data_IF_839459181807
#
_entry.id   IF_839459181807
#
_cell.length_a   1.000
_cell.length_b   1.000
_cell.length_c   1.000
_cell.angle_alpha   90.00
_cell.angle_beta   90.00
_cell.angle_gamma   90.00
#
_symmetry.space_group_name_H-M   'P 1'
#
loop_
_entity.id
_entity.type
_entity.pdbx_description
1 polymer ?
#
# COMPACT_ATOMS: atom_id res chain seq x y z
N UNK A 1 5.07 7.94 0.07
CA UNK A 1 6.34 6.85 -0.68
C UNK A 1 8.13 7.03 -0.82
N UNK A 2 8.53 6.70 0.76
CA UNK A 2 9.75 6.93 0.96
C UNK A 2 10.62 6.28 0.05
N UNK A 3 10.68 4.98 -1.04
CA UNK A 3 11.54 4.20 -1.21
C UNK A 3 11.81 4.46 -2.67
N UNK A 4 11.61 5.82 -3.40
CA UNK A 4 11.26 6.20 -5.08
C UNK A 4 11.05 5.18 -5.78
N UNK A 5 9.74 4.03 -5.35
CA UNK A 5 8.82 3.41 -6.10
C UNK A 5 7.64 4.30 -6.55
N UNK A 6 7.59 4.29 -7.56
CA UNK A 6 6.10 5.09 -7.66
C UNK A 6 4.66 4.79 -8.03
N UNK A 7 3.70 5.21 -7.59
CA UNK A 7 2.26 4.73 -6.85
C UNK A 7 2.10 4.11 -8.66
N UNK A 8 2.07 4.10 -9.88
CA UNK A 8 1.97 3.53 -10.94
C UNK A 8 2.92 2.56 -10.76
N UNK A 9 4.13 2.00 -10.74
CA UNK A 9 5.00 0.63 -10.74
C UNK A 9 3.95 -0.24 -9.69
N UNK A 10 3.58 0.35 -8.59
CA UNK A 10 2.88 -0.44 -7.32
C UNK A 10 1.70 -0.89 -8.24
N UNK A 11 0.74 -0.12 -9.08
CA UNK A 11 -0.66 -0.16 -9.55
C UNK A 11 -0.18 -1.59 -10.50
N UNK A 12 1.06 -1.01 -11.35
CA UNK A 12 0.93 -1.95 -12.67
C UNK A 12 1.33 -3.33 -11.75
N UNK A 13 2.39 -3.50 -10.99
CA UNK A 13 2.50 -4.72 -10.36
C UNK A 13 1.25 -5.67 -9.74
N UNK A 14 0.67 -5.11 -9.16
CA UNK A 14 -0.83 -5.24 -8.17
C UNK A 14 -1.85 -5.52 -9.35
N UNK A 15 -1.56 -5.47 -11.15
CA UNK A 15 -2.57 -5.89 -11.83
C UNK A 15 -3.28 -5.03 -12.15
N UNK A 16 -3.34 -3.84 -11.74
CA UNK A 16 -4.58 -2.48 -12.00
C UNK A 16 -3.70 -1.80 -12.87
N UNK A 17 -4.74 -1.22 -14.18
CA UNK A 17 -4.46 -0.53 -15.23
C UNK A 17 -4.31 1.33 -14.93
N UNK A 18 -4.59 1.50 -13.53
CA UNK A 18 -4.53 2.41 -12.88
C UNK A 18 -4.17 2.98 -11.53
N UNK A 19 -3.47 3.95 -11.51
CA UNK A 19 -2.77 4.23 -9.91
C UNK A 19 -4.20 4.67 -9.04
N UNK A 20 -5.36 4.65 -9.67
CA UNK A 20 -6.40 5.17 -9.02
C UNK A 20 -7.12 4.62 -7.77
N UNK A 21 -7.16 3.00 -7.60
CA UNK A 21 -6.89 2.38 -7.09
C UNK A 21 -6.57 2.09 -6.13
N UNK A 22 -5.35 2.19 -6.62
CA UNK A 22 -4.46 2.23 -4.68
C UNK A 22 -4.20 3.60 -4.27
N UNK A 23 -3.87 4.40 -5.12
CA UNK A 23 -3.87 6.00 -4.66
C UNK A 23 -5.28 6.37 -3.56
N UNK A 24 -6.39 5.85 -4.19
CA UNK A 24 -8.16 6.26 -3.26
C UNK A 24 -7.47 5.07 -2.07
N UNK A 25 -7.27 3.94 -2.12
CA UNK A 25 -6.78 3.19 -0.90
C UNK A 25 -5.97 3.41 0.08
N UNK A 26 -4.60 4.65 -0.43
CA UNK A 26 -3.68 5.16 0.71
C UNK A 26 -4.48 6.17 1.38
N UNK A 27 -5.09 7.00 0.39
CA UNK A 27 -5.87 8.04 1.34
C UNK A 27 -7.29 7.95 2.50
N UNK A 28 -7.59 6.52 1.79
CA UNK A 28 -8.30 5.91 2.56
C UNK A 28 -10.37 7.09 1.81
N UNK A 29 -10.06 7.02 0.80
CA UNK A 29 -11.11 7.37 -0.29
C UNK A 29 -12.27 6.64 -0.74
N UNK A 30 -13.57 6.94 -0.80
CA UNK A 30 -14.59 6.31 -0.96
C UNK A 30 -14.73 4.81 -0.47
N UNK A 31 -14.36 4.80 0.54
CA UNK A 31 -13.99 3.87 1.73
C UNK A 31 -13.37 2.25 0.70
N UNK A 32 -12.85 2.67 0.04
CA UNK A 32 -11.33 1.94 -0.21
C UNK A 32 -10.45 1.84 1.04
N UNK A 33 -10.01 0.53 1.00
CA UNK A 33 -8.90 -0.19 1.47
C UNK A 33 -8.05 -0.84 1.10
N UNK A 34 -6.77 -1.14 2.24
CA UNK A 34 -5.96 -2.46 1.50
C UNK A 34 -6.71 -3.72 2.63
N UNK A 35 -6.82 -4.81 2.31
CA UNK A 35 -6.94 -6.02 3.17
C UNK A 35 -5.51 -6.65 3.30
N UNK A 36 -5.66 -7.94 4.31
CA UNK A 36 -4.00 -8.37 4.77
C UNK A 36 -3.68 -8.59 3.26
N UNK A 37 -4.53 -9.26 2.08
CA UNK A 37 -3.45 -9.99 1.00
C UNK A 37 -2.71 -8.84 0.09
N UNK A 38 -3.72 -7.78 0.42
CA UNK A 38 -2.76 -6.56 -0.52
C UNK A 38 -1.73 -6.03 -0.01
N UNK A 39 -1.76 -6.13 1.61
CA UNK A 39 -0.68 -5.43 2.65
C UNK A 39 0.75 -6.53 2.15
N UNK A 40 0.20 -7.93 2.02
CA UNK A 40 1.13 -9.14 1.89
C UNK A 40 1.85 -8.77 0.28
N UNK A 41 1.12 -8.59 -0.86
CA UNK A 41 1.61 -8.36 -1.84
C UNK A 41 2.28 -6.75 -2.21
N UNK A 42 1.85 -6.00 -1.50
CA UNK A 42 2.80 -4.75 -1.53
C UNK A 42 4.13 -4.66 -0.45
N UNK A 43 3.92 -5.58 0.60
CA UNK A 43 5.33 -5.72 1.11
C UNK A 43 6.95 -6.84 -0.23
N UNK A 44 5.93 -8.14 -0.70
CA UNK A 44 6.58 -8.74 -1.75
C UNK A 44 7.21 -7.42 -2.83
N UNK A 45 6.25 -6.53 -3.31
CA UNK A 45 6.43 -5.89 -4.65
C UNK A 45 8.05 -5.21 -3.38
N UNK A 46 7.63 -4.60 -2.95
CA UNK A 46 8.67 -3.69 -2.24
C UNK A 46 9.79 -4.25 -1.48
N UNK A 47 10.05 -5.56 -1.65
CA UNK A 47 10.98 -6.09 -0.79
C UNK A 47 11.00 -6.15 0.62
N UNK A 48 10.19 -5.74 1.40
CA UNK A 48 9.75 -5.27 2.86
C UNK A 48 9.73 -6.11 3.45
N UNK A 49 9.56 -6.06 5.26
CA UNK A 49 9.30 -6.66 6.38
C UNK A 49 7.71 -6.00 6.19
N UNK A 50 7.13 -6.94 6.69
CA UNK A 50 5.46 -6.56 6.79
C UNK A 50 5.29 -5.92 8.40
N UNK A 51 6.73 -5.60 9.05
CA UNK A 51 6.83 -5.01 10.82
C UNK A 51 7.01 -3.49 9.57
N UNK A 52 7.98 -3.07 8.58
CA UNK A 52 7.91 -1.67 7.97
C UNK A 52 6.99 -0.78 7.50
N UNK A 53 5.88 -1.77 7.91
CA UNK A 53 4.35 -1.28 7.18
C UNK A 53 3.72 -0.71 8.49
N UNK A 54 3.82 -1.48 9.08
CA UNK A 54 3.04 -0.92 10.68
C UNK A 54 3.27 -0.15 11.68
N UNK A 55 5.20 0.26 11.31
CA UNK A 55 6.31 1.01 11.98
C UNK A 55 5.24 1.95 12.55
N UNK A 56 5.44 2.33 13.55
CA UNK A 56 4.77 3.37 14.68
C UNK A 56 3.18 3.57 14.16
N UNK A 57 2.76 2.28 13.58
CA UNK A 57 0.76 2.47 13.61
C UNK A 57 0.23 2.55 14.65
N UNK A 58 0.79 1.94 16.20
CA UNK A 58 0.30 1.86 17.80
C UNK A 58 0.00 3.66 17.78
N UNK A 59 0.19 4.74 17.55
CA UNK A 59 -0.10 5.55 17.95
C UNK A 59 -1.62 6.08 17.10
N UNK A 60 -1.92 5.21 15.92
CA UNK A 60 -3.46 5.66 15.36
C UNK A 60 -4.07 4.95 16.02
N UNK A 61 -3.74 3.41 16.73
CA UNK A 61 -4.88 2.50 17.34
C UNK A 61 -5.58 3.03 18.41
N UNK A 62 -5.27 4.35 19.01
CA UNK A 62 -5.96 4.32 20.21
C UNK A 62 -7.17 5.34 20.18
#
# INVERSE_FOLDING_TARGET
MKKGFSQLKLANAMGYDSVGHIAKAEIYKYGKKFNLEHIFKICSILEVSINDIFEDTDEIIK
#
